data_IF_534895106975
#
_entry.id   IF_534895106975
#
_cell.length_a   1.000
_cell.length_b   1.000
_cell.length_c   1.000
_cell.angle_alpha   90.00
_cell.angle_beta   90.00
_cell.angle_gamma   90.00
#
_symmetry.space_group_name_H-M   'P 1'
#
loop_
_entity.id
_entity.type
_entity.pdbx_description
1 polymer ?
#
# COMPACT_ATOMS: atom_id res chain seq x y z
N UNK A 1 -0.21 -12.27 8.51
CA UNK A 1 -0.34 -11.07 8.44
C UNK A 1 1.34 -10.34 8.89
N UNK A 2 1.61 -11.30 10.29
CA UNK A 2 3.40 -10.64 10.18
C UNK A 2 4.68 -10.93 9.09
N UNK A 3 4.19 -12.49 8.75
CA UNK A 3 5.01 -12.60 7.48
C UNK A 3 5.08 -11.53 6.24
N UNK A 4 3.60 -10.68 6.23
CA UNK A 4 3.68 -9.93 5.34
C UNK A 4 4.24 -8.95 5.40
N UNK A 5 3.76 -7.88 6.86
CA UNK A 5 4.53 -6.85 7.25
C UNK A 5 5.75 -7.42 7.75
N UNK A 6 6.55 -8.16 7.74
CA UNK A 6 7.46 -8.57 8.17
C UNK A 6 8.41 -8.03 6.31
N UNK A 7 7.73 -9.02 5.15
CA UNK A 7 7.63 -8.84 3.99
C UNK A 7 8.27 -7.29 3.63
N UNK A 8 6.93 -6.31 4.06
CA UNK A 8 7.08 -4.86 3.59
C UNK A 8 7.78 -4.38 4.10
N UNK A 9 8.57 -4.14 5.25
CA UNK A 9 9.81 -3.85 6.53
C UNK A 9 11.04 -4.04 5.49
N UNK A 10 11.32 -5.62 5.05
CA UNK A 10 12.06 -5.57 4.00
C UNK A 10 12.04 -5.34 2.61
N UNK A 11 11.04 -5.01 1.64
CA UNK A 11 10.83 -4.45 1.11
C UNK A 11 11.05 -2.73 0.71
N UNK A 12 10.65 -1.83 1.73
CA UNK A 12 11.23 -0.67 2.15
C UNK A 12 12.70 -0.51 2.26
N UNK A 13 13.35 -1.44 3.65
CA UNK A 13 14.45 -1.13 3.58
C UNK A 13 15.31 -1.52 1.99
N UNK A 14 15.11 -2.62 1.17
CA UNK A 14 15.88 -3.16 0.14
C UNK A 14 16.03 -1.74 -1.00
N UNK A 15 14.68 -1.07 -0.82
CA UNK A 15 14.52 0.22 -1.59
C UNK A 15 15.04 1.45 -0.87
N UNK A 16 16.02 1.46 0.43
CA UNK A 16 16.16 3.04 0.71
C UNK A 16 15.17 3.92 1.27
N UNK A 17 14.07 3.16 1.71
CA UNK A 17 13.13 3.63 2.57
C UNK A 17 12.80 3.17 3.76
N UNK A 18 12.78 4.54 4.58
CA UNK A 18 12.23 4.10 6.09
C UNK A 18 10.77 4.14 6.43
N UNK A 19 11.27 3.61 7.82
CA UNK A 19 9.55 3.03 8.11
C UNK A 19 9.45 3.16 9.65
N UNK A 20 8.29 3.44 9.81
CA UNK A 20 8.28 3.36 11.53
C UNK A 20 7.08 2.67 11.91
N UNK A 21 6.68 1.88 12.44
CA UNK A 21 5.45 0.99 12.90
C UNK A 21 5.05 1.35 14.41
N UNK A 22 3.87 1.81 14.19
CA UNK A 22 3.53 2.17 15.79
C UNK A 22 2.19 2.09 16.01
N UNK A 23 1.85 0.70 16.86
CA UNK A 23 0.46 0.31 17.66
C UNK A 23 0.18 1.24 18.78
N UNK A 24 0.81 2.31 19.91
CA UNK A 24 0.23 2.96 20.85
C UNK A 24 0.09 4.34 20.65
N UNK A 25 0.98 4.84 19.59
CA UNK A 25 0.88 6.29 19.74
C UNK A 25 0.25 7.20 18.71
N UNK A 26 -0.60 6.49 17.55
CA UNK A 26 -1.13 6.96 17.12
C UNK A 26 -2.80 6.91 17.35
N UNK A 27 -3.85 7.37 16.93
CA UNK A 27 -5.71 7.14 16.74
C UNK A 27 -5.75 6.17 15.74
N UNK A 28 -7.09 5.30 16.85
CA UNK A 28 -7.34 4.24 15.78
C UNK A 28 -7.82 4.31 14.60
N UNK A 29 -8.33 6.14 14.42
CA UNK A 29 -9.10 6.52 13.02
C UNK A 29 -7.59 7.22 11.96
N UNK A 30 -6.82 7.31 12.49
CA UNK A 30 -5.38 8.10 12.03
C UNK A 30 -4.78 7.11 10.70
N UNK A 31 -5.05 7.53 9.27
CA UNK A 31 -4.39 6.84 8.32
C UNK A 31 -2.92 6.57 8.56
N UNK A 32 -2.46 5.71 7.64
CA UNK A 32 -0.87 5.92 7.90
C UNK A 32 -0.63 6.68 6.39
N UNK A 33 1.15 7.02 6.23
CA UNK A 33 1.12 8.09 5.82
C UNK A 33 2.89 8.09 5.08
N UNK A 34 3.38 8.38 3.91
CA UNK A 34 4.06 8.77 3.78
C UNK A 34 5.15 10.24 3.83
N UNK A 35 5.83 10.46 4.53
CA UNK A 35 6.83 11.75 4.39
C UNK A 35 8.25 12.12 3.79
N UNK A 36 8.16 12.84 2.13
CA UNK A 36 9.07 12.46 1.20
C UNK A 36 10.25 13.13 2.19
N UNK A 37 9.86 14.26 3.38
CA UNK A 37 11.30 15.34 3.85
C UNK A 37 12.60 13.51 4.33
N UNK A 38 11.64 13.03 4.75
CA UNK A 38 12.59 11.84 5.92
C UNK A 38 12.93 10.92 4.87
N UNK A 39 11.77 10.54 3.55
CA UNK A 39 11.54 9.33 2.49
C UNK A 39 11.74 8.28 3.55
N UNK A 40 10.08 8.71 4.55
CA UNK A 40 9.81 7.48 5.85
C UNK A 40 8.38 7.11 5.10
N UNK A 41 7.95 6.03 5.50
CA UNK A 41 6.53 5.47 5.86
C UNK A 41 6.27 5.39 7.18
N UNK A 42 5.20 5.83 7.71
CA UNK A 42 4.70 5.96 9.05
C UNK A 42 3.54 5.10 8.91
N UNK A 43 3.14 4.13 9.63
CA UNK A 43 2.54 2.92 9.56
C UNK A 43 1.58 2.81 11.11
N UNK A 44 0.11 3.24 10.70
CA UNK A 44 -0.75 3.14 12.00
C UNK A 44 -0.76 1.59 12.28
N UNK A 45 -0.31 1.02 13.17
CA UNK A 45 -0.55 -0.60 13.27
C UNK A 45 -1.63 -1.09 14.62
N UNK A 46 -2.61 0.52 14.73
CA UNK A 46 -3.66 0.82 15.70
C UNK A 46 -5.19 1.12 14.87
N UNK A 47 -5.03 1.42 13.59
CA UNK A 47 -5.82 1.35 12.78
C UNK A 47 -6.86 0.65 13.24
N UNK A 48 -8.09 1.05 13.06
CA UNK A 48 -9.76 0.69 13.21
C UNK A 48 -9.99 -1.04 12.55
N UNK A 49 -9.48 -0.45 11.32
CA UNK A 49 -9.51 -1.58 10.35
C UNK A 49 -7.97 -2.37 10.26
N UNK A 50 -7.68 -2.86 11.17
CA UNK A 50 -6.24 -3.92 11.03
C UNK A 50 -5.91 -4.64 9.75
N UNK A 51 -7.07 -4.90 9.03
CA UNK A 51 -6.80 -5.98 8.18
C UNK A 51 -5.80 -5.14 7.03
N UNK A 52 -6.62 -3.77 6.74
CA UNK A 52 -6.20 -2.91 6.34
C UNK A 52 -5.02 -2.61 6.13
N UNK A 53 -4.26 -2.65 7.37
CA UNK A 53 -2.76 -2.18 7.58
C UNK A 53 -1.74 -2.89 6.47
N UNK A 54 -1.31 -3.76 6.06
CA UNK A 54 -0.82 -4.09 5.01
C UNK A 54 -0.97 -3.51 3.83
N UNK A 55 -2.15 -3.50 3.25
CA UNK A 55 -2.20 -2.40 1.92
C UNK A 55 -2.18 -0.92 2.11
N UNK A 56 -2.37 -0.57 3.23
CA UNK A 56 -1.58 1.04 3.67
C UNK A 56 -0.32 0.65 3.63
N UNK A 57 0.77 -0.05 4.26
CA UNK A 57 1.94 0.15 4.40
C UNK A 57 2.40 -0.15 3.12
N UNK A 58 1.89 -0.69 2.04
CA UNK A 58 2.11 -1.12 0.63
C UNK A 58 1.90 0.22 -0.18
N UNK A 59 0.76 0.97 0.22
CA UNK A 59 0.34 2.30 -1.13
C UNK A 59 1.72 3.42 -0.15
N UNK A 60 2.02 3.23 0.89
CA UNK A 60 2.92 4.18 1.55
C UNK A 60 4.12 3.87 0.70
N UNK A 61 4.88 2.87 1.05
CA UNK A 61 5.99 2.15 0.31
C UNK A 61 5.91 2.87 -1.47
N UNK A 62 4.39 2.52 -2.11
CA UNK A 62 4.15 3.12 -3.37
C UNK A 62 4.31 4.54 -3.57
N UNK A 63 3.85 5.50 -2.74
CA UNK A 63 3.98 7.08 -2.90
C UNK A 63 5.64 7.43 -2.79
N UNK A 64 6.55 6.40 -1.72
CA UNK A 64 7.85 7.01 -1.80
C UNK A 64 8.52 6.50 -2.88
N UNK A 65 8.25 4.97 -3.32
CA UNK A 65 8.75 4.36 -5.04
C UNK A 65 8.38 5.43 -6.35
N UNK A 66 7.18 6.38 -6.15
CA UNK A 66 6.70 7.11 -7.04
C UNK A 66 7.65 8.41 -7.08
N UNK A 67 8.20 8.81 -5.57
CA UNK A 67 8.46 10.12 -5.63
C UNK A 67 7.56 11.14 -5.62
N UNK A 68 6.61 10.58 -4.79
CA UNK A 68 5.13 11.39 -4.73
C UNK A 68 5.62 12.39 -3.55
N UNK A 69 4.81 13.07 -3.44
CA UNK A 69 5.46 14.33 -2.59
C UNK A 69 4.64 14.38 -1.48
N UNK A 70 3.88 13.04 -1.33
CA UNK A 70 3.37 12.85 0.20
C UNK A 70 1.80 13.44 0.21
N UNK A 71 1.12 13.05 1.18
CA UNK A 71 -0.22 13.97 1.64
C UNK A 71 -0.07 15.62 1.59
N UNK A 72 0.84 15.75 0.78
CA UNK A 72 1.10 17.49 0.60
C UNK A 72 -0.27 18.11 -0.04
N UNK A 73 -0.84 18.68 0.77
CA UNK A 73 -2.33 19.12 0.56
C UNK A 73 -2.42 20.46 -0.21
N UNK A 74 -1.19 20.83 -0.61
CA UNK A 74 -0.60 21.95 -1.86
C UNK A 74 -0.88 21.65 -3.32
N UNK A 75 -1.28 20.35 -3.42
CA UNK A 75 -0.96 19.93 -4.97
C UNK A 75 -2.28 20.38 -5.93
N UNK A 76 -2.69 20.41 -7.30
CA UNK A 76 -4.01 20.47 -7.64
C UNK A 76 -4.91 19.05 -7.46
N UNK A 77 -6.09 18.89 -7.03
CA UNK A 77 -7.21 17.60 -7.09
C UNK A 77 -6.68 16.59 -7.51
N UNK A 78 -6.28 17.23 -9.61
CA UNK A 78 -5.99 15.82 -10.07
C UNK A 78 -4.67 15.24 -10.85
N UNK A 79 -3.85 15.82 -9.75
CA UNK A 79 -2.03 15.61 -9.72
C UNK A 79 -2.21 14.54 -8.17
N UNK A 80 -3.38 14.92 -7.21
CA UNK A 80 -3.20 13.97 -5.52
C UNK A 80 -4.08 12.79 -6.08
N UNK A 81 -5.02 12.47 -6.70
CA UNK A 81 -5.77 11.62 -7.43
C UNK A 81 -4.81 10.67 -8.55
N UNK A 82 -3.94 11.56 -8.96
CA UNK A 82 -3.14 10.63 -9.93
C UNK A 82 -1.92 9.57 -9.60
N UNK A 83 -1.83 10.36 -7.72
CA UNK A 83 -0.56 10.01 -7.94
C UNK A 83 -1.14 9.15 -6.59
N UNK A 84 -2.48 8.66 -6.11
CA UNK A 84 -3.19 7.85 -5.24
C UNK A 84 -3.69 6.85 -5.97
N UNK A 85 -3.83 6.80 -7.50
CA UNK A 85 -4.48 5.79 -8.28
C UNK A 85 -2.71 5.27 -8.37
N UNK A 86 -1.64 5.67 -9.19
CA UNK A 86 -0.80 5.19 -9.16
C UNK A 86 0.08 4.34 -7.69
N UNK A 87 -0.49 4.72 -7.01
CA UNK A 87 0.16 4.21 -5.32
C UNK A 87 -0.71 2.62 -5.02
N UNK A 88 -1.88 3.01 -5.13
CA UNK A 88 -3.52 1.82 -5.29
C UNK A 88 -2.59 1.14 -6.20
N UNK A 89 -1.84 0.78 -7.62
CA UNK A 89 -1.42 0.14 -8.35
C UNK A 89 -0.34 -0.39 -8.03
N UNK A 90 0.27 0.43 -7.55
CA UNK A 90 1.89 -0.40 -7.49
C UNK A 90 1.86 -0.83 -6.04
N UNK A 91 1.33 -0.50 -5.17
CA UNK A 91 0.89 -1.41 -3.79
C UNK A 91 0.25 -2.85 -3.99
N UNK A 92 -0.87 -2.90 -4.89
CA UNK A 92 -1.56 -4.29 -5.97
C UNK A 92 0.07 -4.93 -6.49
N UNK A 93 0.34 -4.47 -7.16
CA UNK A 93 1.55 -5.10 -7.51
C UNK A 93 3.07 -5.61 -6.37
N UNK A 94 3.31 -4.95 -5.54
CA UNK A 94 4.35 -5.37 -4.62
C UNK A 94 4.02 -6.88 -3.58
N UNK A 95 2.15 -6.44 -3.26
CA UNK A 95 1.37 -7.48 -2.93
C UNK A 95 1.67 -8.97 -3.84
N UNK A 96 1.32 -9.25 -4.72
CA UNK A 96 1.38 -10.03 -5.76
C UNK A 96 2.90 -10.37 -5.98
N UNK A 97 3.87 -9.50 -5.98
CA UNK A 97 5.06 -9.93 -5.85
C UNK A 97 5.16 -11.10 -4.70
N UNK A 98 4.62 -11.00 -3.42
CA UNK A 98 4.86 -11.53 -2.29
C UNK A 98 4.35 -13.01 -2.64
N UNK A 99 2.63 -12.28 -3.21
CA UNK A 99 2.22 -13.74 -3.37
C UNK A 99 2.95 -14.88 -4.20
N UNK A 100 3.92 -14.72 -5.20
CA UNK A 100 4.65 -15.49 -5.75
C UNK A 100 5.69 -15.70 -5.46
N UNK A 101 6.34 -15.22 -4.31
CA UNK A 101 7.34 -15.57 -3.78
C UNK A 101 6.80 -16.74 -2.32
N UNK A 102 5.63 -16.41 -1.92
CA UNK A 102 4.76 -17.35 -1.25
C UNK A 102 3.97 -18.12 -1.83
N UNK A 103 4.04 -18.60 -3.16
CA UNK A 103 3.65 -19.76 -4.00
C UNK A 103 1.75 -19.20 -3.83
N UNK A 104 1.30 -18.59 -3.59
CA UNK A 104 -0.03 -17.67 -3.13
C UNK A 104 -0.90 -17.40 -4.80
N UNK A 105 -1.71 -17.93 -5.33
CA UNK A 105 -2.38 -17.42 -6.33
C UNK A 105 -3.91 -17.13 -5.91
N UNK A 106 -4.16 -16.15 -6.95
CA UNK A 106 -5.30 -15.61 -6.70
C UNK A 106 -5.71 -15.26 -8.60
N UNK A 107 -7.44 -15.91 -8.71
CA UNK A 107 -7.65 -15.53 -10.23
C UNK A 107 -8.23 -14.68 -10.47
N UNK A 108 -9.14 -13.44 -9.52
CA UNK A 108 -9.85 -12.61 -9.91
C UNK A 108 -9.44 -11.32 -8.72
N UNK A 109 -9.87 -10.56 -8.81
CA UNK A 109 -9.53 -9.28 -7.90
C UNK A 109 -10.41 -9.27 -6.58
N UNK A 110 -11.43 -9.65 -6.48
CA UNK A 110 -11.99 -9.82 -5.11
C UNK A 110 -11.47 -10.93 -4.64
N UNK A 111 -11.56 -11.95 -4.65
CA UNK A 111 -9.90 -13.12 -3.75
C UNK A 111 -8.94 -12.19 -3.34
N UNK A 112 -8.76 -11.24 -4.04
CA UNK A 112 -6.92 -11.26 -3.52
C UNK A 112 -7.29 -9.64 -2.63
N UNK A 113 -8.47 -9.17 -3.09
CA UNK A 113 -8.89 -7.76 -2.17
C UNK A 113 -9.17 -8.32 -0.76
N UNK A 114 -10.03 -9.64 -0.61
CA UNK A 114 -10.71 -10.19 0.84
C UNK A 114 -9.19 -10.54 1.60
N UNK A 115 -8.44 -11.40 0.48
CA UNK A 115 -7.19 -12.44 1.50
C UNK A 115 -6.24 -10.98 1.99
N UNK A 116 -6.28 -9.92 1.53
CA UNK A 116 -5.31 -8.65 1.88
C UNK A 116 -5.87 -7.91 2.72
N UNK A 117 -7.38 -7.85 2.73
CA UNK A 117 -8.15 -6.76 3.22
C UNK A 117 -7.95 -5.29 2.97
N UNK A 118 -8.10 -5.48 1.75
CA UNK A 118 -7.92 -4.37 0.55
C UNK A 118 -9.55 -3.52 0.73
N UNK A 119 -9.77 -1.98 1.29
CA UNK A 119 -10.71 -1.61 1.47
C UNK A 119 -11.69 -0.99 -0.37
N UNK A 120 -12.61 -1.61 -0.80
CA UNK A 120 -13.28 -1.18 -2.20
C UNK A 120 -13.43 -0.24 -2.76
N UNK A 121 -12.83 0.56 -1.91
CA UNK A 121 -12.63 2.30 -2.50
C UNK A 121 -11.43 2.40 -3.15
N UNK A 122 -10.51 1.34 -3.16
CA UNK A 122 -9.52 0.76 -4.04
C UNK A 122 -9.69 -0.48 -4.95
N UNK A 123 -10.99 -1.01 -5.15
CA UNK A 123 -11.23 -2.03 -6.16
C UNK A 123 -10.91 -1.67 -7.56
N UNK A 124 -11.66 -0.38 -7.97
CA UNK A 124 -11.60 -0.28 -9.28
C UNK A 124 -9.99 -0.17 -9.83
N UNK A 125 -9.30 -0.03 -9.06
CA UNK A 125 -7.36 0.31 -9.44
C UNK A 125 -6.98 -1.28 -9.35
N UNK A 126 -7.58 -2.00 -8.29
CA UNK A 126 -7.05 -3.80 -8.25
C UNK A 126 -7.57 -4.12 -9.74
N UNK A 127 -8.80 -4.55 -10.03
CA UNK A 127 -9.52 -4.79 -11.24
C UNK A 127 -8.46 -4.30 -12.46
N UNK A 128 -8.46 -3.06 -12.13
CA UNK A 128 -7.03 -2.99 -14.21
C UNK A 128 -5.95 -3.10 -13.65
N UNK A 129 -5.14 -3.68 -12.31
CA UNK A 129 -4.21 -4.64 -12.33
C UNK A 129 -4.56 -6.33 -12.65
N UNK A 130 -5.37 -6.98 -12.66
CA UNK A 130 -6.03 -7.90 -12.56
C UNK A 130 -6.15 -8.20 -14.01
N UNK A 131 -6.77 -7.19 -15.02
CA UNK A 131 -7.37 -7.04 -16.33
C UNK A 131 -6.10 -7.13 -17.13
N UNK A 132 -5.05 -5.88 -16.51
CA UNK A 132 -3.43 -6.13 -17.27
C UNK A 132 -2.68 -7.61 -17.22
N UNK A 133 -2.86 -8.26 -15.97
CA UNK A 133 -2.27 -9.14 -16.16
C UNK A 133 -2.93 -10.86 -16.98
N UNK A 134 -4.23 -10.35 -16.77
CA UNK A 134 -4.78 -11.56 -18.06
C UNK A 134 -4.95 -11.12 -19.94
N UNK A 135 -4.01 -9.96 -20.00
CA UNK A 135 -3.72 -9.49 -21.23
C UNK A 135 -5.01 -8.94 -22.13
N UNK A 136 -5.87 -8.63 -21.09
CA UNK A 136 -7.27 -8.01 -22.14
C UNK A 136 -6.83 -6.18 -21.91
#
# INVERSE_FOLDING_TARGET
MDNLITYLCNYAFDHDIGYQLDKISYDPEDASFYLNLTNTVYINMNYKNEEEVPFQFAHEISHALNGDKGSNNFSANSVYSKEEYKANKRATKILLEYCNLNGLTFYNSTEFMDAFGIPSKAGYVIDNVFEEKVGI
#
